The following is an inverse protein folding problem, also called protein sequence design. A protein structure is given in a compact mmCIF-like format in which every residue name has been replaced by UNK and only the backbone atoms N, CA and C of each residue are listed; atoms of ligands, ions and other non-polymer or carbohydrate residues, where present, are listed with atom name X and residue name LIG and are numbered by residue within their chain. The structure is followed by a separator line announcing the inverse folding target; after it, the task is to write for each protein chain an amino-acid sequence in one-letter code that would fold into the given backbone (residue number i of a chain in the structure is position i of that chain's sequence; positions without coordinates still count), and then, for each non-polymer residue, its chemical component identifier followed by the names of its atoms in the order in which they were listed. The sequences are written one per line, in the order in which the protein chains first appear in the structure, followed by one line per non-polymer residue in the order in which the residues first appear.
data_IF_244335585645
#
_entry.id   IF_244335585645
#
_cell.length_a   1.000
_cell.length_b   1.000
_cell.length_c   1.000
_cell.angle_alpha   90.00
_cell.angle_beta   90.00
_cell.angle_gamma   90.00
#
_symmetry.space_group_name_H-M   'P 1'
#
loop_
_entity.id
_entity.type
_entity.pdbx_description
1 polymer ?
#
# COMPACT_ATOMS: atom_id res chain seq x y z
N UNK A 1 0.57 6.40 -0.79
CA UNK A 1 -0.97 6.39 0.05
C UNK A 1 -0.76 4.62 0.16
N UNK A 2 -1.21 3.86 1.23
CA UNK A 2 -1.11 2.55 1.67
C UNK A 2 -2.01 2.69 2.97
N UNK A 3 -2.52 1.96 3.06
CA UNK A 3 -3.29 1.48 4.79
C UNK A 3 -3.90 -0.04 4.60
N UNK A 4 -4.19 -0.19 5.74
CA UNK A 4 -4.88 -1.37 6.38
C UNK A 4 -4.33 -2.71 6.96
N UNK A 5 -3.40 -3.63 5.89
CA UNK A 5 -2.74 -4.83 6.07
C UNK A 5 -1.38 -4.54 5.52
N UNK A 6 -0.59 -5.35 5.86
CA UNK A 6 1.15 -5.58 5.85
C UNK A 6 1.31 -5.57 4.60
N UNK A 7 0.43 -5.93 3.65
CA UNK A 7 0.31 -6.43 2.17
C UNK A 7 0.28 -5.02 0.90
N UNK A 8 -0.19 -4.08 2.02
CA UNK A 8 -0.54 -2.68 1.39
C UNK A 8 0.60 -1.42 1.69
N UNK A 9 1.21 -2.11 3.04
CA UNK A 9 2.20 -0.80 3.87
C UNK A 9 3.44 -1.06 3.75
N UNK A 10 3.86 -2.65 3.60
CA UNK A 10 5.97 -2.36 3.60
C UNK A 10 6.09 -2.50 1.98
N UNK A 11 5.36 -2.75 0.85
CA UNK A 11 5.99 -2.68 -0.20
C UNK A 11 6.07 -0.83 -0.55
N UNK A 12 4.94 0.04 0.11
CA UNK A 12 4.90 1.34 0.34
C UNK A 12 6.03 2.52 0.89
N UNK A 13 6.03 1.51 2.13
CA UNK A 13 7.12 2.07 3.40
C UNK A 13 8.77 1.88 2.72
N UNK A 14 8.67 0.27 1.78
CA UNK A 14 10.42 0.51 1.27
C UNK A 14 10.29 1.41 -0.17
N UNK A 15 9.33 1.95 -0.60
CA UNK A 15 9.39 2.80 -1.67
C UNK A 15 9.81 4.62 -0.92
N UNK A 16 9.48 4.48 0.19
CA UNK A 16 9.23 5.71 0.93
C UNK A 16 10.74 5.66 1.71
N UNK A 17 11.58 4.74 1.96
CA UNK A 17 12.62 4.71 2.41
C UNK A 17 13.25 4.82 1.40
N UNK A 18 13.75 4.52 0.09
CA UNK A 18 14.55 4.61 -1.03
C UNK A 18 14.44 6.01 -1.71
N UNK A 19 13.07 6.59 -1.87
CA UNK A 19 12.83 8.00 -2.27
C UNK A 19 13.34 9.23 -0.83
N UNK A 20 13.47 8.82 -0.08
CA UNK A 20 14.42 9.57 1.24
C UNK A 20 15.83 9.25 1.19
N UNK A 21 16.09 8.23 0.94
CA UNK A 21 17.51 8.34 0.43
C UNK A 21 18.17 9.10 -0.60
N UNK A 22 17.28 8.93 -1.50
CA UNK A 22 17.49 9.89 -3.05
C UNK A 22 16.71 11.03 -2.85
N UNK A 23 16.93 12.00 -1.38
CA UNK A 23 16.54 13.31 -0.73
C UNK A 23 15.05 13.93 -1.74
N UNK A 24 14.13 13.01 -1.67
CA UNK A 24 12.80 13.47 -1.81
C UNK A 24 11.90 13.51 -0.68
N UNK A 25 11.12 14.52 -0.71
CA UNK A 25 10.37 14.96 0.38
C UNK A 25 9.13 13.62 0.36
N UNK A 26 9.02 13.07 1.47
CA UNK A 26 8.14 12.02 1.08
C UNK A 26 6.74 12.30 2.27
N UNK A 27 5.49 12.45 1.69
CA UNK A 27 4.66 12.63 2.48
C UNK A 27 3.63 11.36 2.77
N UNK A 28 2.90 10.94 3.39
CA UNK A 28 1.91 9.75 4.05
C UNK A 28 0.70 9.96 4.19
N UNK A 29 0.06 9.43 3.22
CA UNK A 29 -1.49 9.06 3.47
C UNK A 29 -1.73 8.11 3.85
N UNK A 30 -2.32 7.75 5.24
CA UNK A 30 -3.08 6.37 5.96
C UNK A 30 -4.14 6.46 6.50
N UNK A 31 -4.79 4.93 7.14
CA UNK A 31 -6.00 5.30 7.95
C UNK A 31 -5.51 5.20 9.10
N UNK A 32 -6.47 6.22 10.20
CA UNK A 32 -6.42 5.95 11.57
C UNK A 32 -6.31 4.87 12.77
N UNK A 33 -6.73 3.26 12.06
CA UNK A 33 -6.91 2.00 12.17
C UNK A 33 -5.68 0.98 11.72
N UNK A 34 -5.14 1.43 11.07
CA UNK A 34 -4.29 0.54 9.88
C UNK A 34 -2.98 0.34 10.63
N UNK A 35 -2.33 -0.97 10.33
CA UNK A 35 -0.78 -0.96 10.61
C UNK A 35 0.28 -0.20 10.66
N UNK A 36 -0.14 0.93 9.45
CA UNK A 36 0.99 2.09 8.80
C UNK A 36 0.98 3.03 10.18
N UNK A 37 0.12 3.15 11.09
CA UNK A 37 0.10 4.06 13.03
C UNK A 37 1.48 3.66 13.05
N UNK A 38 1.62 2.30 13.68
CA UNK A 38 2.43 1.20 14.23
C UNK A 38 4.06 1.53 13.62
N UNK A 39 4.07 1.56 12.23
CA UNK A 39 5.27 1.49 11.19
C UNK A 39 5.96 2.24 10.61
N UNK A 40 5.38 3.75 10.65
CA UNK A 40 5.59 4.78 10.21
C UNK A 40 6.81 5.73 11.38
N UNK A 41 7.59 5.74 11.27
CA UNK A 41 8.73 6.59 11.13
C UNK A 41 8.35 8.48 10.67
N UNK A 42 7.73 8.80 10.23
CA UNK A 42 7.58 10.24 9.77
C UNK A 42 7.09 10.69 10.85
N UNK A 43 7.52 12.31 10.75
CA UNK A 43 7.15 13.57 11.22
C UNK A 43 5.39 13.79 11.32
N UNK A 44 4.51 14.21 11.90
CA UNK A 44 3.24 14.59 12.09
C UNK A 44 2.94 15.31 10.96
N UNK A 45 3.53 16.35 10.84
CA UNK A 45 3.77 17.63 9.28
C UNK A 45 3.35 16.60 8.29
N UNK A 46 4.38 15.53 7.70
CA UNK A 46 3.97 14.78 6.70
C UNK A 46 3.39 13.58 6.43
N UNK A 47 2.60 13.80 7.58
CA UNK A 47 1.19 12.46 7.56
C UNK A 47 0.06 12.90 7.48
N UNK A 48 -0.84 12.33 6.80
CA UNK A 48 -2.33 12.77 6.92
C UNK A 48 -3.07 11.30 7.62
N UNK A 49 -4.24 11.04 8.43
CA UNK A 49 -4.35 10.23 8.46
C UNK A 49 -6.19 10.15 8.45
N UNK A 50 -6.59 9.59 7.67
CA UNK A 50 -7.90 9.78 7.54
C UNK A 50 -9.11 8.66 8.06
N UNK A 51 -10.01 8.99 8.72
CA UNK A 51 -10.63 8.73 9.48
C UNK A 51 -11.77 7.89 8.18
N UNK A 52 -11.52 6.47 7.56
CA UNK A 52 -12.20 6.20 6.40
C UNK A 52 -11.99 5.23 6.76
N UNK A 53 -13.01 3.94 6.73
CA UNK A 53 -12.49 2.66 6.60
C UNK A 53 -14.21 1.67 5.79
N UNK A 54 -13.18 0.43 5.23
CA UNK A 54 -13.89 -0.28 4.17
C UNK A 54 -15.26 -0.63 4.63
N UNK A 55 -16.11 -0.86 4.11
CA UNK A 55 -17.38 -1.22 4.15
C UNK A 55 -17.67 -2.53 4.72
N UNK A 56 -16.99 -3.71 4.74
CA UNK A 56 -17.18 -4.76 5.28
C UNK A 56 -17.29 -5.43 6.40
N UNK A 57 -16.99 -4.37 7.58
CA UNK A 57 -17.64 -4.47 9.04
C UNK A 57 -18.43 -3.80 9.73
N UNK A 58 -19.44 -2.76 8.68
CA UNK A 58 -19.84 -1.34 9.27
C UNK A 58 -21.62 -1.96 9.40
N UNK A 59 -22.07 -2.59 8.79
CA UNK A 59 -23.88 -2.91 8.84
C UNK A 59 -24.39 -2.12 7.85
N UNK A 60 -25.74 -2.11 8.01
CA UNK A 60 -26.55 -1.18 7.42
C UNK A 60 -25.82 0.49 7.59
N UNK A 61 -25.52 0.82 8.64
CA UNK A 61 -25.91 2.15 8.82
C UNK A 61 -24.51 2.74 8.63
N UNK A 62 -23.69 1.80 8.48
CA UNK A 62 -22.02 2.07 8.14
C UNK A 62 -22.28 2.08 6.18
N UNK A 63 -23.21 1.59 5.74
CA UNK A 63 -23.42 2.36 3.90
C UNK A 63 -24.12 3.12 3.79
N UNK A 64 -24.93 3.47 4.93
CA UNK A 64 -25.48 5.23 4.72
C UNK A 64 -24.44 6.54 5.18
N UNK A 65 -23.48 6.11 6.17
CA UNK A 65 -22.90 7.04 6.14
C UNK A 65 -21.17 7.26 5.52
N UNK A 66 -21.40 6.36 4.28
CA UNK A 66 -20.42 5.83 3.26
C UNK A 66 -20.36 7.20 2.83
N UNK A 67 -21.01 7.62 1.81
CA UNK A 67 -20.85 8.69 0.73
C UNK A 67 -20.38 9.77 1.35
N UNK A 68 -20.95 9.85 3.18
CA UNK A 68 -20.78 11.42 3.57
C UNK A 68 -19.21 11.29 4.04
N UNK A 69 -18.93 10.66 4.42
CA UNK A 69 -17.19 10.25 5.16
C UNK A 69 -16.81 10.26 3.87
N UNK A 70 -16.96 9.55 2.96
CA UNK A 70 -15.76 9.57 1.40
C UNK A 70 -15.53 10.86 0.91
N UNK A 71 -17.34 12.11 0.63
CA UNK A 71 -16.75 13.60 0.46
C UNK A 71 -15.62 14.06 1.63
N UNK A 72 -15.65 13.78 2.99
CA UNK A 72 -15.27 14.14 4.13
C UNK A 72 -13.70 13.87 4.02
N UNK A 73 -13.79 12.35 3.86
CA UNK A 73 -11.85 12.22 3.53
C UNK A 73 -11.47 12.53 2.17
N UNK A 74 -12.41 12.61 0.89
CA UNK A 74 -11.52 13.43 0.24
C UNK A 74 -11.04 15.25 0.63
N UNK A 75 -12.30 15.67 0.69
CA UNK A 75 -11.90 17.27 1.51
C UNK A 75 -10.24 17.45 2.17
N UNK A 76 -10.08 16.62 2.96
CA UNK A 76 -9.16 16.50 3.84
C UNK A 76 -7.89 16.26 2.89
N UNK A 77 -7.96 15.41 2.14
CA UNK A 77 -6.34 15.36 1.43
C UNK A 77 -6.31 16.14 0.20
N UNK A 78 -7.43 16.66 -0.21
CA UNK A 78 -7.43 18.18 -1.28
C UNK A 78 -6.70 18.78 -0.19
N UNK A 79 -6.97 19.59 1.22
CA UNK A 79 -6.60 20.43 1.39
C UNK A 79 -5.14 20.07 1.78
N UNK A 80 -4.45 18.79 2.52
CA UNK A 80 -3.18 18.30 2.50
C UNK A 80 -2.43 18.26 1.42
N UNK A 81 -3.04 17.94 -0.23
CA UNK A 81 -2.42 17.99 -1.72
C UNK A 81 -1.94 19.54 -1.87
N UNK A 82 -2.98 20.15 -1.49
CA UNK A 82 -2.96 21.90 -1.72
C UNK A 82 -1.76 22.87 -0.93
N UNK A 83 -1.92 21.97 0.86
CA UNK A 83 -0.96 22.89 0.87
C UNK A 83 0.43 22.25 0.95
N UNK A 84 1.18 20.61 0.55
CA UNK A 84 2.12 20.21 0.12
C UNK A 84 2.59 20.44 -0.92
N UNK A 85 1.53 20.17 -2.11
CA UNK A 85 1.87 20.08 -3.39
C UNK A 85 3.01 19.35 -4.04
N UNK A 86 2.20 17.88 -3.98
CA UNK A 86 3.40 16.78 -4.16
C UNK A 86 3.41 16.70 -5.96
N UNK A 87 4.43 16.29 -6.26
CA UNK A 87 4.73 16.05 -7.95
C UNK A 87 3.99 15.06 -8.04
N UNK A 88 3.98 13.92 -7.47
CA UNK A 88 2.85 12.57 -7.69
C UNK A 88 2.41 11.81 -6.58
N UNK A 89 1.67 11.32 -6.93
CA UNK A 89 0.35 10.67 -5.52
C UNK A 89 0.71 9.04 -5.99
N UNK A 90 1.75 8.39 -5.05
CA UNK A 90 1.36 7.15 -5.65
C UNK A 90 0.73 6.16 -4.09
N UNK A 91 -0.54 5.36 -4.68
CA UNK A 91 -1.28 4.51 -3.89
C UNK A 91 -0.72 3.01 -4.14
N UNK A 92 -0.68 2.38 -2.96
CA UNK A 92 -0.61 0.76 -2.88
C UNK A 92 -1.55 0.06 -2.67
N UNK A 93 -2.98 0.68 -2.67
CA UNK A 93 -3.75 -0.09 -2.41
C UNK A 93 -4.55 0.45 -0.74
N UNK A 94 -5.32 -0.69 -0.46
CA UNK A 94 -6.09 -0.57 0.66
C UNK A 94 -7.39 0.77 0.97
N UNK A 95 -8.55 0.85 1.32
CA UNK A 95 -9.20 1.57 1.61
C UNK A 95 -8.83 3.37 1.64
N UNK A 96 -7.99 3.57 2.12
CA UNK A 96 -7.22 4.83 1.99
C UNK A 96 -7.12 5.75 0.77
N UNK A 97 -6.78 5.01 -0.30
CA UNK A 97 -6.64 5.46 -1.78
C UNK A 97 -7.14 5.69 -2.61
N UNK A 98 -8.66 5.26 -2.34
CA UNK A 98 -9.64 5.72 -2.92
C UNK A 98 -10.29 7.16 -3.08
N UNK A 99 -10.53 7.69 -1.28
CA UNK A 99 -10.49 9.46 -1.18
C UNK A 99 -8.93 9.99 -1.70
N UNK A 100 -7.99 9.13 -1.66
CA UNK A 100 -6.52 9.99 -2.00
C UNK A 100 -6.15 9.84 -3.32
N UNK A 101 -6.96 9.03 -4.19
CA UNK A 101 -6.60 9.08 -5.43
C UNK A 101 -7.59 9.64 -6.09
N UNK A 102 -9.00 9.67 -5.71
CA UNK A 102 -9.96 10.94 -5.99
C UNK A 102 -9.33 12.42 -6.15
N UNK A 103 -9.10 12.52 -4.91
CA UNK A 103 -8.35 13.87 -4.45
C UNK A 103 -6.99 14.59 -5.37
N UNK A 104 -6.28 13.48 -5.77
CA UNK A 104 -5.20 13.58 -6.58
C UNK A 104 -5.84 13.96 -7.93
N UNK A 105 -6.88 13.57 -8.54
CA UNK A 105 -7.53 13.73 -9.56
C UNK A 105 -8.12 15.17 -9.87
N UNK A 106 -8.67 15.39 -8.57
CA UNK A 106 -9.46 17.28 -8.12
C UNK A 106 -8.13 17.90 -8.37
N UNK A 107 -7.14 17.93 -7.76
CA UNK A 107 -6.07 18.61 -8.00
C UNK A 107 -4.84 18.59 -9.12
N UNK A 108 -5.25 17.79 -9.94
CA UNK A 108 -4.55 17.42 -11.03
C UNK A 108 -3.12 16.95 -11.08
N UNK A 109 -3.27 16.20 -9.90
CA UNK A 109 -1.63 15.85 -9.00
C UNK A 109 -1.74 14.39 -9.95
N UNK A 110 -0.62 14.00 -10.77
CA UNK A 110 -0.61 12.61 -11.39
C UNK A 110 -0.57 11.87 -10.58
N UNK A 111 -1.74 10.65 -10.52
CA UNK A 111 -1.47 9.64 -9.96
C UNK A 111 -1.10 8.35 -9.73
N UNK A 112 -0.28 7.36 -9.60
CA UNK A 112 0.68 5.71 -9.83
C UNK A 112 -0.44 4.95 -9.35
N UNK A 113 -0.40 4.05 -9.63
CA UNK A 113 -0.79 3.06 -8.20
C UNK A 113 0.04 1.67 -8.76
N UNK A 114 0.41 0.88 -7.62
CA UNK A 114 0.87 -0.35 -7.53
C UNK A 114 0.06 -1.41 -6.71
N UNK A 115 0.06 -1.91 -7.42
CA UNK A 115 -0.90 -3.71 -7.43
C UNK A 115 0.43 -4.68 -7.19
N UNK A 116 0.34 -5.38 -5.76
CA UNK A 116 0.88 -6.00 -5.02
C UNK A 116 0.49 -7.43 -5.53
N UNK A 117 -0.51 -7.50 -5.42
CA UNK A 117 -1.06 -9.02 -5.40
C UNK A 117 -1.45 -9.49 -7.17
N UNK A 118 -1.49 -10.71 -7.32
CA UNK A 118 -2.04 -11.33 -8.45
C UNK A 118 -3.43 -11.17 -8.79
N UNK A 119 -3.89 -11.11 -8.02
CA UNK A 119 -5.46 -10.60 -7.88
C UNK A 119 -5.82 -9.02 -7.48
N UNK A 120 -5.74 -8.85 -8.10
CA UNK A 120 -5.99 -6.86 -8.27
C UNK A 120 -7.17 -6.61 -7.14
N UNK A 121 -6.68 -5.66 -5.76
CA UNK A 121 -7.49 -5.09 -5.04
C UNK A 121 -8.67 -4.42 -5.65
N UNK A 122 -10.15 -4.24 -4.89
CA UNK A 122 -11.10 -3.00 -5.86
C UNK A 122 -10.47 -1.64 -5.10
N UNK A 123 -9.74 -1.21 -4.49
CA UNK A 123 -9.41 0.19 -4.83
C UNK A 123 -8.54 0.25 -5.73
N UNK A 124 -7.56 -0.49 -5.99
CA UNK A 124 -6.82 -0.21 -7.44
C UNK A 124 -7.68 -0.24 -8.33
N UNK A 125 -8.47 -1.48 -8.63
CA UNK A 125 -9.45 -1.29 -10.06
C UNK A 125 -9.97 0.09 -10.11
N UNK A 126 -10.47 0.08 -9.09
CA UNK A 126 -11.14 1.69 -9.37
C UNK A 126 -10.28 2.89 -9.92
N UNK A 127 -9.09 2.73 -9.29
CA UNK A 127 -8.34 3.82 -9.30
C UNK A 127 -7.71 3.54 -10.57
N UNK A 128 -7.40 2.39 -11.32
CA UNK A 128 -6.88 2.49 -12.42
C UNK A 128 -7.22 3.39 -13.51
N UNK A 129 -8.49 3.46 -13.44
CA UNK A 129 -9.26 4.62 -14.84
C UNK A 129 -8.55 6.29 -14.59
N UNK A 130 -8.15 6.32 -13.21
CA UNK A 130 -7.71 7.76 -12.97
C UNK A 130 -6.08 7.43 -12.76
N UNK A 131 -5.66 6.72 -13.04
CA UNK A 131 -4.11 6.61 -12.76
C UNK A 131 -3.40 7.28 -13.87
N UNK A 132 -2.50 7.87 -14.31
CA UNK A 132 -1.30 7.81 -15.27
C UNK A 132 -0.78 6.58 -15.45
N UNK A 133 0.12 5.66 -14.29
CA UNK A 133 0.39 4.57 -14.99
C UNK A 133 0.04 3.66 -13.43
N UNK A 134 0.42 2.57 -14.16
CA UNK A 134 -0.20 1.11 -13.23
C UNK A 134 0.60 0.30 -13.05
N UNK A 135 1.72 0.37 -11.75
CA UNK A 135 2.63 -0.69 -11.93
C UNK A 135 1.99 -2.15 -11.17
N UNK A 136 2.85 -3.07 -11.73
CA UNK A 136 2.49 -4.55 -11.28
C UNK A 136 3.31 -5.13 -10.38
N UNK A 137 3.20 -5.94 -9.42
CA UNK A 137 4.04 -7.29 -9.37
C UNK A 137 3.89 -8.10 -9.44
N UNK A 138 2.56 -8.49 -10.49
CA UNK A 138 2.69 -10.03 -11.42
C UNK A 138 2.44 -9.66 -12.13
N UNK A 139 3.11 -10.56 -13.47
CA UNK A 139 2.27 -10.22 -14.83
C UNK A 139 1.17 -10.29 -15.17
N UNK A 140 0.69 -9.49 -16.10
CA UNK A 140 -0.76 -9.52 -16.78
C UNK A 140 -1.94 -9.58 -15.39
N UNK A 141 -1.55 -8.77 -14.02
CA UNK A 141 -2.76 -8.66 -13.48
C UNK A 141 -3.57 -7.55 -13.76
N UNK A 142 -3.20 -6.72 -14.35
CA UNK A 142 -4.40 -5.57 -14.37
C UNK A 142 -4.02 -4.97 -16.31
N UNK A 143 -5.16 -4.56 -16.76
CA UNK A 143 -4.89 -4.31 -18.56
C UNK A 143 -3.82 -2.80 -18.48
N UNK A 144 -2.96 -2.65 -19.67
CA UNK A 144 -2.53 -1.37 -19.60
C UNK A 144 -1.02 -1.30 -18.13
N UNK A 145 -1.21 -2.24 -17.42
CA UNK A 145 -0.40 -2.64 -15.72
C UNK A 145 1.49 -2.48 -16.70
N UNK A 146 1.98 -2.19 -15.83
CA UNK A 146 3.57 -2.37 -16.62
C UNK A 146 4.02 -2.86 -15.38
N UNK A 147 4.73 -4.44 -15.52
CA UNK A 147 5.29 -5.71 -14.84
C UNK A 147 6.45 -5.06 -14.28
N UNK A 148 6.87 -4.67 -12.61
CA UNK A 148 7.93 -4.16 -11.91
C UNK A 148 8.77 -4.81 -10.84
N UNK A 149 7.68 -6.14 -10.10
CA UNK A 149 7.55 -6.62 -9.20
C UNK A 149 7.38 -5.69 -8.34
N UNK A 150 7.80 -6.50 -6.92
CA UNK A 150 7.35 -6.19 -5.48
C UNK A 150 8.51 -5.41 -4.90
N UNK A 151 8.19 -3.95 -4.56
CA UNK A 151 9.69 -3.52 -3.63
C UNK A 151 9.38 -4.29 -2.38
N UNK A 152 10.93 -4.27 -2.09
CA UNK A 152 11.28 -5.46 -0.63
C UNK A 152 11.66 -4.40 -0.32
N UNK A 153 11.98 -4.49 1.11
CA UNK A 153 12.55 -3.72 2.07
C UNK A 153 14.15 -4.43 2.32
N UNK A 154 14.98 -2.92 2.55
CA UNK A 154 16.42 -3.57 2.40
C UNK A 154 17.13 -4.30 2.69
N UNK A 155 16.23 -4.53 3.62
CA UNK A 155 17.20 -6.04 5.08
C UNK A 155 17.09 -7.47 3.92
N UNK A 156 15.63 -7.42 2.68
CA UNK A 156 16.22 -8.36 2.11
C UNK A 156 16.91 -8.31 0.85
N UNK A 157 16.99 -7.23 0.35
CA UNK A 157 18.31 -6.84 -0.73
C UNK A 157 19.93 -7.21 -0.65
N UNK A 158 20.14 -7.51 0.82
CA UNK A 158 21.36 -7.36 1.74
C UNK A 158 21.39 -8.98 1.41
N UNK A 159 20.53 -10.19 1.33
CA UNK A 159 20.71 -11.43 1.74
C UNK A 159 20.97 -11.64 0.52
N UNK A 160 22.97 -12.48 0.50
CA UNK A 160 23.42 -13.13 -0.18
C UNK A 160 22.55 -14.30 -0.95
N UNK A 161 23.12 -14.60 -2.14
CA UNK A 161 21.97 -14.99 -3.39
C UNK A 161 21.87 -16.82 -2.53
N UNK A 162 20.33 -17.27 -2.75
CA UNK A 162 20.83 -18.91 -2.81
C UNK A 162 21.90 -19.63 -2.58
N UNK A 163 22.59 -19.85 -3.93
CA UNK A 163 23.56 -20.32 -4.12
C UNK A 163 24.51 -20.63 -3.04
N UNK A 164 25.00 -19.13 -2.82
CA UNK A 164 26.03 -19.10 -1.66
C UNK A 164 25.77 -19.26 0.00
N UNK A 165 24.76 -19.47 -0.06
CA UNK A 165 23.77 -19.50 1.67
C UNK A 165 24.31 -21.22 1.50
N UNK A 166 23.32 -21.67 -0.08
CA UNK A 166 22.71 -23.09 0.65
C UNK A 166 24.59 -24.21 0.80
N UNK A 167 25.74 -23.56 0.13
CA UNK A 167 27.26 -24.29 0.33
C UNK A 167 27.18 -25.17 1.35
N UNK A 168 26.87 -23.96 2.76
CA UNK A 168 27.77 -24.44 3.66
C UNK A 168 26.97 -25.10 4.68
N UNK A 169 25.55 -25.12 3.80
CA UNK A 169 24.06 -25.97 4.84
C UNK A 169 24.44 -27.57 5.05
N UNK A 170 25.02 -28.26 5.87
CA UNK A 170 24.76 -29.41 6.15
C UNK A 170 23.99 -29.76 7.17
N UNK A 171 23.54 -31.47 6.81
CA UNK A 171 22.25 -32.06 7.47
C UNK A 171 21.23 -31.59 6.89
N UNK A 172 20.28 -32.26 7.92
CA UNK A 172 18.68 -32.30 7.22
C UNK A 172 18.24 -30.68 7.43
N UNK A 173 17.10 -31.27 6.29
CA UNK A 173 15.84 -29.97 5.05
C UNK A 173 15.54 -29.28 6.62
N UNK A 174 15.74 -28.09 6.62
CA UNK A 174 14.91 -27.00 7.21
C UNK A 174 13.54 -26.12 6.35
N UNK A 175 12.74 -26.59 6.85
CA UNK A 175 11.91 -25.59 6.00
C UNK A 175 10.94 -24.39 7.20
N UNK A 176 11.03 -23.27 6.63
CA UNK A 176 10.17 -22.71 7.24
C UNK A 176 9.03 -22.59 6.75
N UNK A 177 7.78 -21.93 7.47
CA UNK A 177 6.43 -22.39 6.52
C UNK A 177 6.00 -20.69 7.08
N UNK A 178 5.12 -19.75 6.44
CA UNK A 178 4.63 -18.63 6.65
C UNK A 178 3.48 -18.28 6.52
N UNK A 179 2.89 -17.78 7.08
CA UNK A 179 1.39 -17.29 6.44
C UNK A 179 1.59 -16.05 6.49
N UNK A 180 0.09 -15.16 6.07
CA UNK A 180 0.08 -13.82 5.93
C UNK A 180 -0.37 -13.18 7.43
N UNK A 181 -0.10 -11.39 7.10
CA UNK A 181 -0.50 -11.15 8.29
C UNK A 181 -1.99 -11.59 9.39
N UNK A 182 -2.97 -11.79 8.29
CA UNK A 182 -4.36 -12.15 9.31
C UNK A 182 -4.08 -13.25 9.73
N UNK A 183 -3.22 -14.72 9.63
CA UNK A 183 -3.08 -15.70 9.58
C UNK A 183 -3.56 -16.52 8.83
N UNK A 184 -2.84 -17.97 8.60
CA UNK A 184 -3.06 -18.82 8.02
C UNK A 184 -3.68 -20.13 8.34
N UNK A 185 -5.27 -19.90 8.54
CA UNK A 185 -6.06 -21.45 9.41
C UNK A 185 -5.11 -22.37 8.54
N UNK A 186 -5.50 -22.70 7.49
CA UNK A 186 -4.95 -24.09 6.56
C UNK A 186 -3.87 -24.62 7.21
N UNK A 187 -2.65 -23.52 7.40
CA UNK A 187 -1.57 -24.06 7.59
C UNK A 187 -1.54 -24.65 8.97
N UNK A 188 -2.23 -24.05 9.92
CA UNK A 188 -2.43 -24.95 11.30
C UNK A 188 -3.14 -26.17 11.16
N UNK A 189 -4.35 -26.28 10.41
CA UNK A 189 -4.79 -27.39 9.99
C UNK A 189 -4.61 -28.79 9.21
N UNK A 190 -3.08 -28.37 8.83
CA UNK A 190 -2.14 -29.21 7.87
C UNK A 190 -1.36 -29.49 8.35
N UNK A 191 -1.00 -28.83 9.35
CA UNK A 191 0.84 -29.13 10.19
C UNK A 191 0.53 -29.47 11.37
#
# INVERSE_FOLDING_TARGET
MAGGTGGHVFPALAVAEYLKKKQWDVFWLGGTKGLERQVLNLEVSRTLFIRFAGVRRNGVLGWLKLPLNLVLAIFNVVKFLIKNKPNVVIGFGGYVTVPGGIAAKLCRCPLVIHEQNATPGLSNRLLAKLSKKILLGFPNTMPKGVHVGNPLRSAFSSIPPPELRYRERNGRLKILIVGGSLGAKVFNDIL
#
